data_IF_139464444377
#
_entry.id   IF_139464444377
#
_cell.length_a   1.000
_cell.length_b   1.000
_cell.length_c   1.000
_cell.angle_alpha   90.00
_cell.angle_beta   90.00
_cell.angle_gamma   90.00
#
_symmetry.space_group_name_H-M   'P 1'
#
loop_
_entity.id
_entity.type
_entity.pdbx_description
1 polymer ?
#
# COMPACT_ATOMS: atom_id res chain seq x y z
N UNK A 1 11.42 3.88 15.30
CA UNK A 1 13.33 3.97 15.48
C UNK A 1 14.30 4.03 14.96
N UNK A 2 14.38 2.78 14.26
CA UNK A 2 15.75 2.44 13.21
C UNK A 2 15.90 3.29 12.09
N UNK A 3 14.88 3.86 11.10
CA UNK A 3 14.64 4.99 10.37
C UNK A 3 14.95 6.39 10.72
N UNK A 4 14.42 7.17 12.10
CA UNK A 4 14.93 7.65 12.62
C UNK A 4 16.30 8.22 12.76
N UNK A 5 17.01 7.03 13.54
CA UNK A 5 18.21 6.80 14.21
C UNK A 5 19.38 6.89 13.00
N UNK A 6 18.70 6.79 11.90
CA UNK A 6 19.60 6.87 11.00
C UNK A 6 19.32 8.47 10.14
N UNK A 7 18.30 9.07 10.91
CA UNK A 7 18.01 10.28 9.99
C UNK A 7 17.81 10.28 8.75
N UNK A 8 16.31 9.36 8.66
CA UNK A 8 15.78 9.15 7.54
C UNK A 8 14.37 10.29 7.49
N UNK A 9 14.15 10.77 8.32
CA UNK A 9 13.37 11.78 9.02
C UNK A 9 13.25 12.09 10.61
N UNK A 10 12.67 13.37 10.78
CA UNK A 10 13.04 13.91 12.05
C UNK A 10 11.45 14.09 12.59
N UNK A 11 11.15 14.26 13.80
CA UNK A 11 9.70 14.40 14.77
C UNK A 11 10.16 16.07 15.28
N UNK A 12 10.09 17.39 14.40
CA UNK A 12 10.50 18.24 14.98
C UNK A 12 9.61 18.92 16.46
N UNK A 13 8.41 18.68 16.27
CA UNK A 13 7.65 19.17 17.63
C UNK A 13 7.83 17.63 18.65
N UNK A 14 7.61 19.01 20.09
CA UNK A 14 7.36 17.92 21.35
C UNK A 14 6.35 17.11 21.34
N UNK A 15 6.34 15.46 21.59
CA UNK A 15 5.22 14.85 22.28
C UNK A 15 5.46 14.11 23.51
N UNK A 16 4.12 14.11 24.14
CA UNK A 16 4.37 13.64 25.36
C UNK A 16 4.55 12.40 25.61
N UNK A 17 3.79 11.24 24.42
CA UNK A 17 4.05 9.89 24.17
C UNK A 17 5.02 9.61 23.16
N UNK A 18 5.93 9.41 23.88
CA UNK A 18 7.33 8.80 22.60
C UNK A 18 7.73 7.60 22.97
N UNK A 19 8.75 6.97 21.86
CA UNK A 19 9.66 5.69 22.22
C UNK A 19 10.54 6.35 21.39
N UNK A 20 11.83 6.97 22.58
CA UNK A 20 12.55 7.09 22.21
C UNK A 20 12.67 8.60 21.47
N UNK A 21 13.32 8.95 20.11
CA UNK A 21 12.41 9.91 19.26
C UNK A 21 11.35 9.51 18.65
N UNK A 22 10.41 8.71 18.51
CA UNK A 22 9.43 8.07 17.68
C UNK A 22 8.33 8.54 18.79
N UNK A 23 7.22 9.39 18.46
CA UNK A 23 6.45 9.56 18.97
C UNK A 23 5.12 8.56 18.63
N UNK A 24 4.48 8.16 19.57
CA UNK A 24 3.43 7.15 19.47
C UNK A 24 2.27 7.23 18.17
N UNK A 25 2.14 8.19 18.36
CA UNK A 25 1.27 8.49 17.26
C UNK A 25 1.90 7.57 15.78
N UNK A 26 2.95 7.53 15.43
CA UNK A 26 3.52 7.04 14.08
C UNK A 26 3.20 5.75 13.74
N UNK A 27 3.28 4.64 15.05
CA UNK A 27 2.44 3.71 15.11
C UNK A 27 1.00 3.29 14.89
N UNK A 28 0.31 4.29 15.46
CA UNK A 28 -1.03 4.35 15.03
C UNK A 28 -1.52 4.91 13.97
N UNK A 29 -0.88 5.52 13.09
CA UNK A 29 -0.78 6.02 11.59
C UNK A 29 -1.01 4.62 10.48
N UNK A 30 0.67 3.68 10.85
CA UNK A 30 0.50 2.48 10.27
C UNK A 30 -0.63 1.57 10.49
N UNK A 31 -1.10 1.36 12.20
CA UNK A 31 -2.41 0.58 12.13
C UNK A 31 -3.21 0.92 11.22
N UNK A 32 -3.57 2.51 11.42
CA UNK A 32 -4.39 3.22 10.63
C UNK A 32 -4.75 2.53 8.98
N UNK A 33 -3.76 2.49 8.21
CA UNK A 33 -3.67 1.84 7.21
C UNK A 33 -3.84 0.81 7.12
N UNK A 34 -3.52 -0.56 7.58
CA UNK A 34 -3.82 -2.09 7.53
C UNK A 34 -5.11 -1.94 7.52
N UNK A 35 -5.78 -1.22 9.01
CA UNK A 35 -7.54 -1.18 9.29
C UNK A 35 -7.94 -1.35 8.69
N UNK A 36 -7.97 -0.23 7.89
CA UNK A 36 -8.75 0.30 6.49
C UNK A 36 -8.92 -0.42 5.25
N UNK A 37 -7.57 -1.21 4.98
CA UNK A 37 -7.71 -2.15 4.37
C UNK A 37 -8.37 -3.38 4.33
N UNK A 38 -8.13 -3.89 5.69
CA UNK A 38 -9.23 -4.64 6.24
C UNK A 38 -10.26 -4.58 6.10
N UNK A 39 -10.56 -3.31 6.58
CA UNK A 39 -12.25 -2.97 6.88
C UNK A 39 -12.94 -2.65 5.37
N UNK A 40 -12.25 -2.08 4.34
CA UNK A 40 -12.55 -1.96 3.02
C UNK A 40 -13.19 -3.43 2.22
N UNK A 41 -11.80 -4.16 2.37
CA UNK A 41 -12.35 -5.57 2.10
C UNK A 41 -13.16 -6.15 2.47
N UNK A 42 -13.90 -6.28 3.86
CA UNK A 42 -15.87 -6.83 4.03
C UNK A 42 -16.44 -6.07 3.40
N UNK A 43 -16.64 -4.63 3.86
CA UNK A 43 -17.40 -3.93 3.13
C UNK A 43 -18.10 -3.62 2.02
N UNK A 44 -16.76 -3.61 1.02
CA UNK A 44 -16.74 -3.94 -0.74
C UNK A 44 -17.39 -4.91 -1.29
N UNK A 45 -17.25 -6.13 -0.27
CA UNK A 45 -17.15 -7.49 -1.21
C UNK A 45 -16.22 -7.72 -1.91
N UNK A 46 -14.71 -7.45 -1.51
CA UNK A 46 -13.34 -7.30 -2.68
C UNK A 46 -13.37 -8.75 -3.15
N UNK A 47 -13.43 -9.26 -4.06
CA UNK A 47 -12.70 -10.04 -5.05
C UNK A 47 -12.08 -9.93 -5.93
N UNK A 48 -11.24 -11.09 -6.74
CA UNK A 48 -10.29 -10.97 -7.51
C UNK A 48 -10.30 -11.98 -8.99
N UNK A 49 -9.58 -11.86 -10.04
CA UNK A 49 -9.18 -12.18 -10.82
C UNK A 49 -7.73 -12.26 -11.40
N UNK A 50 -7.27 -13.46 -11.41
CA UNK A 50 -5.60 -13.60 -11.29
C UNK A 50 -5.18 -13.13 -10.16
N UNK A 51 -5.65 -13.50 -9.16
CA UNK A 51 -4.75 -13.38 -7.61
C UNK A 51 -3.35 -13.73 -7.91
N UNK A 52 -1.84 -13.63 -7.42
CA UNK A 52 -0.88 -14.87 -7.49
C UNK A 52 -1.40 -15.47 -6.29
N UNK A 53 -0.32 -16.85 -6.56
CA UNK A 53 0.53 -17.45 -5.27
C UNK A 53 0.30 -16.76 -4.22
N UNK A 54 -0.13 -17.17 -3.13
CA UNK A 54 0.42 -16.09 -1.50
C UNK A 54 1.57 -16.45 -1.81
N UNK A 55 2.17 -17.63 -1.81
CA UNK A 55 3.47 -17.56 -1.38
C UNK A 55 4.41 -16.78 -2.56
N UNK A 56 3.88 -16.40 -3.43
CA UNK A 56 4.67 -15.71 -4.21
C UNK A 56 4.62 -13.92 -3.81
N UNK A 57 3.74 -13.87 -3.30
CA UNK A 57 2.99 -12.40 -2.59
C UNK A 57 3.92 -12.10 -1.62
N UNK A 58 3.93 -13.06 -0.94
CA UNK A 58 4.63 -13.48 0.54
C UNK A 58 6.43 -13.10 0.03
N UNK A 59 6.64 -13.75 -0.72
CA UNK A 59 8.14 -13.64 -1.14
C UNK A 59 8.40 -12.14 -1.49
N UNK A 60 7.53 -11.03 -2.65
CA UNK A 60 7.75 -9.94 -3.02
C UNK A 60 7.48 -9.72 -1.88
N UNK A 61 6.83 -9.31 -0.73
CA UNK A 61 6.46 -8.12 0.45
C UNK A 61 7.39 -8.48 0.99
N UNK A 62 8.45 -9.60 1.47
CA UNK A 62 9.32 -9.76 2.51
C UNK A 62 10.55 -9.10 1.93
N UNK A 63 11.12 -9.50 0.26
CA UNK A 63 11.91 -8.32 -0.12
C UNK A 63 11.96 -7.56 -0.74
N UNK A 64 10.61 -7.00 -0.49
CA UNK A 64 10.31 -5.28 -0.37
C UNK A 64 10.58 -4.85 1.36
N UNK A 65 10.08 -5.34 2.14
CA UNK A 65 10.18 -4.96 3.58
C UNK A 65 11.79 -4.95 3.95
N UNK A 66 12.96 -6.12 3.35
CA UNK A 66 14.39 -6.12 3.29
C UNK A 66 14.76 -5.31 2.68
N UNK A 67 14.42 -4.53 1.47
CA UNK A 67 14.81 -3.40 0.81
C UNK A 67 15.05 -1.96 1.29
N UNK A 68 13.55 -1.98 1.76
CA UNK A 68 12.94 -0.78 2.78
C UNK A 68 13.93 -0.33 3.59
N UNK A 69 14.62 -1.81 4.44
CA UNK A 69 15.49 -1.63 5.43
C UNK A 69 17.11 -1.49 5.42
N UNK A 70 17.12 -2.47 4.29
CA UNK A 70 18.48 -2.84 4.19
C UNK A 70 19.33 -1.69 2.92
N UNK A 71 18.90 -0.91 2.21
CA UNK A 71 19.45 -0.18 1.37
C UNK A 71 20.41 0.84 1.74
N UNK A 72 20.49 0.76 2.84
CA UNK A 72 22.06 1.75 3.60
C UNK A 72 22.99 0.90 3.49
N UNK A 73 23.08 -0.24 3.21
CA UNK A 73 23.83 -1.63 3.58
C UNK A 73 24.40 -1.82 2.12
N UNK A 74 22.96 -2.36 1.52
CA UNK A 74 22.69 -3.22 0.07
C UNK A 74 22.56 -2.38 -0.86
N UNK A 75 22.44 -2.50 -2.39
CA UNK A 75 22.27 -2.43 -3.50
C UNK A 75 20.64 -2.05 -3.13
N UNK A 76 19.99 -0.52 -3.81
CA UNK A 76 18.86 -0.62 -3.77
C UNK A 76 18.12 -1.26 -5.09
N UNK A 77 17.29 -2.36 -4.75
CA UNK A 77 16.55 -3.03 -5.96
C UNK A 77 15.28 -2.78 -6.01
N UNK A 78 14.93 -1.66 -5.97
CA UNK A 78 13.34 -0.82 -6.20
C UNK A 78 12.79 -1.18 -7.35
N UNK A 79 13.59 -0.86 -8.61
CA UNK A 79 13.16 -1.11 -9.88
C UNK A 79 12.72 -2.71 -9.95
N UNK A 80 13.77 -3.49 -9.67
CA UNK A 80 13.48 -4.91 -9.66
C UNK A 80 11.77 -5.31 -8.97
N UNK A 81 11.84 -4.49 -7.69
CA UNK A 81 10.79 -4.98 -7.05
C UNK A 81 9.40 -4.65 -7.49
N UNK A 82 9.38 -3.18 -8.16
CA UNK A 82 8.35 -2.42 -9.02
C UNK A 82 7.97 -3.30 -10.56
N UNK A 83 9.30 -3.92 -10.75
CA UNK A 83 8.63 -4.97 -11.90
C UNK A 83 8.48 -6.28 -11.08
N UNK A 84 8.76 -6.57 -10.22
CA UNK A 84 7.97 -8.01 -9.85
C UNK A 84 6.88 -7.72 -9.67
N UNK A 85 6.57 -6.64 -9.05
CA UNK A 85 5.04 -6.21 -8.85
C UNK A 85 4.36 -6.10 -10.43
N UNK A 86 4.92 -5.83 -10.96
CA UNK A 86 4.04 -5.42 -12.31
C UNK A 86 3.89 -6.22 -12.76
N UNK A 87 4.75 -7.83 -13.08
CA UNK A 87 4.77 -9.14 -13.28
C UNK A 87 3.32 -9.98 -12.58
N UNK A 88 4.08 -9.71 -11.37
CA UNK A 88 2.65 -10.47 -10.72
C UNK A 88 1.15 -9.80 -10.62
N UNK A 89 1.23 -8.54 -10.41
CA UNK A 89 -0.06 -7.89 -10.35
C UNK A 89 -0.55 -7.70 -11.32
N UNK A 90 0.14 -7.13 -12.70
CA UNK A 90 -0.71 -6.60 -14.08
C UNK A 90 -1.55 -7.26 -14.53
N UNK A 91 -1.68 -8.10 -14.82
CA UNK A 91 -2.60 -8.93 -14.86
C UNK A 91 -4.37 -9.13 -14.11
N UNK A 92 -3.91 -9.28 -12.75
CA UNK A 92 -4.82 -9.01 -12.11
C UNK A 92 -6.38 -7.88 -12.09
N UNK A 93 -7.30 -7.92 -11.66
CA UNK A 93 -8.55 -6.95 -11.39
C UNK A 93 -8.70 -7.38 -9.83
N UNK A 94 -9.50 -6.36 -9.03
CA UNK A 94 -10.19 -6.24 -8.57
C UNK A 94 -11.57 -5.87 -8.42
N UNK A 95 -12.76 -6.47 -7.87
CA UNK A 95 -13.84 -6.12 -8.13
C UNK A 95 -14.45 -6.08 -6.79
N UNK A 96 -15.23 -4.86 -6.73
CA UNK A 96 -15.66 -4.26 -5.38
C UNK A 96 -17.07 -3.29 -5.04
N UNK A 97 -17.69 -3.12 -4.50
CA UNK A 97 -19.22 -2.79 -4.60
C UNK A 97 -19.72 -2.07 -3.56
N UNK A 98 -19.22 -0.40 -3.50
CA UNK A 98 -19.18 0.74 -2.94
C UNK A 98 -20.56 0.72 -3.08
N UNK A 99 -21.35 1.14 -3.56
CA UNK A 99 -22.82 0.85 -4.08
C UNK A 99 -23.28 -0.08 -4.13
N UNK A 100 -24.82 0.01 -4.72
CA UNK A 100 -25.10 -1.03 -5.68
C UNK A 100 -24.94 -1.55 -6.60
N UNK A 101 -23.84 -1.30 -6.86
CA UNK A 101 -23.64 -1.26 -8.43
C UNK A 101 -22.12 -2.11 -8.31
N UNK A 102 -21.66 -3.06 -8.86
CA UNK A 102 -20.33 -4.06 -9.01
C UNK A 102 -19.67 -3.39 -10.17
N UNK A 103 -18.03 -2.65 -9.57
CA UNK A 103 -17.11 -2.11 -10.55
C UNK A 103 -16.09 -2.68 -9.81
N UNK A 104 -14.90 -2.51 -11.33
CA UNK A 104 -13.83 -3.21 -10.96
C UNK A 104 -12.96 -2.05 -11.67
N UNK A 105 -11.59 -2.39 -11.02
CA UNK A 105 -10.11 -1.39 -11.47
C UNK A 105 -8.99 -2.71 -11.56
N UNK A 106 -7.97 -2.22 -12.42
CA UNK A 106 -6.99 -3.25 -12.23
C UNK A 106 -6.37 -2.89 -10.84
N UNK A 107 -5.40 -3.99 -11.02
CA UNK A 107 -4.54 -4.12 -8.86
C UNK A 107 -3.83 -2.86 -8.88
N UNK A 108 -2.89 -2.98 -9.94
CA UNK A 108 -1.53 -1.79 -10.01
C UNK A 108 -2.21 -0.42 -10.10
N UNK A 109 -3.52 -0.46 -10.78
CA UNK A 109 -5.03 0.76 -10.51
C UNK A 109 -4.64 1.61 -9.29
N UNK A 110 -5.62 0.81 -8.36
CA UNK A 110 -6.11 0.71 -7.13
C UNK A 110 -4.42 0.85 -5.97
N UNK A 111 -3.60 0.21 -6.27
CA UNK A 111 -2.60 0.35 -5.33
C UNK A 111 -1.81 2.12 -5.83
N UNK A 112 -1.54 2.07 -6.97
CA UNK A 112 -1.24 3.53 -7.39
C UNK A 112 -2.34 4.40 -6.62
N UNK A 113 -3.53 4.44 -6.65
CA UNK A 113 -4.36 5.57 -6.17
C UNK A 113 -4.20 5.62 -4.77
N UNK A 114 -4.31 4.29 -4.15
CA UNK A 114 -3.66 4.53 -2.33
C UNK A 114 -2.88 5.08 -1.79
N UNK A 115 -1.68 4.50 -2.70
CA UNK A 115 -0.31 5.24 -2.50
C UNK A 115 -0.25 6.99 -2.84
N UNK A 116 -0.62 7.39 -3.77
CA UNK A 116 -1.00 8.53 -4.67
C UNK A 116 -1.45 9.61 -2.77
N UNK A 117 -2.97 8.64 -2.52
CA UNK A 117 -3.25 9.66 -0.93
C UNK A 117 -2.98 9.49 -0.19
N UNK A 118 -1.74 8.81 -0.23
CA UNK A 118 -0.87 8.31 1.19
C UNK A 118 0.20 9.82 0.84
N UNK A 119 0.98 9.62 -0.20
CA UNK A 119 1.22 10.94 -0.47
C UNK A 119 1.41 12.65 -0.29
N UNK A 120 -0.33 12.22 -0.33
CA UNK A 120 -0.70 13.70 -0.67
C UNK A 120 -1.14 14.08 1.20
N UNK A 121 -1.25 12.67 1.78
CA UNK A 121 -1.54 13.17 3.02
C UNK A 121 -0.11 13.52 3.85
N UNK A 122 1.14 12.50 3.30
CA UNK A 122 2.51 12.93 3.61
C UNK A 122 2.84 14.25 3.27
N UNK A 123 2.43 14.92 2.37
CA UNK A 123 2.52 16.81 2.38
C UNK A 123 2.12 17.39 3.16
N UNK A 124 0.79 17.14 3.53
CA UNK A 124 -0.03 17.78 4.39
C UNK A 124 0.61 17.23 5.79
N UNK A 125 0.74 16.38 6.66
CA UNK A 125 1.61 16.10 7.48
C UNK A 125 3.05 16.87 7.44
N UNK A 126 3.72 16.54 6.92
CA UNK A 126 5.10 17.45 6.67
C UNK A 126 5.20 19.28 6.64
N UNK A 127 4.00 19.41 5.92
CA UNK A 127 3.63 20.97 6.15
C UNK A 127 3.40 21.48 7.10
N UNK A 128 2.45 20.67 8.23
CA UNK A 128 2.34 20.97 9.43
C UNK A 128 3.39 20.48 10.36
N UNK A 129 4.60 20.13 9.82
CA UNK A 129 5.74 19.88 10.94
C UNK A 129 5.55 18.36 11.83
N UNK A 130 4.56 17.76 11.47
CA UNK A 130 4.47 16.68 12.35
C UNK A 130 5.82 15.54 12.06
N UNK A 131 6.07 15.78 11.16
CA UNK A 131 7.71 15.46 10.71
C UNK A 131 7.89 16.13 9.84
N UNK A 132 9.00 15.90 9.59
CA UNK A 132 10.49 16.40 8.52
C UNK A 132 11.25 15.43 7.91
N UNK A 133 11.41 15.58 6.58
CA UNK A 133 12.82 15.15 5.92
C UNK A 133 13.61 16.08 5.93
N UNK A 134 15.32 15.68 5.76
CA UNK A 134 16.56 16.43 5.50
C UNK A 134 16.46 17.51 4.67
N UNK A 135 15.51 17.16 3.87
CA UNK A 135 15.42 18.06 2.39
C UNK A 135 14.84 19.17 2.39
N UNK A 136 14.18 19.51 4.18
CA UNK A 136 13.08 20.10 4.30
C UNK A 136 13.07 21.28 5.45
N UNK A 137 14.62 20.58 5.94
CA UNK A 137 15.61 21.70 7.12
C UNK A 137 15.08 22.66 6.75
N UNK A 138 15.60 23.34 6.06
CA UNK A 138 15.37 24.82 5.62
C UNK A 138 14.39 25.38 5.15
N UNK A 139 13.29 24.84 5.28
CA UNK A 139 11.53 25.07 4.95
C UNK A 139 11.14 23.84 4.18
N UNK A 140 9.57 24.32 4.52
CA UNK A 140 8.99 23.08 3.41
C UNK A 140 8.99 22.71 1.96
N UNK A 141 9.26 21.89 1.47
CA UNK A 141 9.05 21.75 0.17
C UNK A 141 8.34 20.35 -0.25
N UNK A 142 7.85 20.46 -1.04
CA UNK A 142 6.61 18.68 -1.97
C UNK A 142 8.11 17.61 -1.51
N UNK A 143 6.97 16.52 -0.95
CA UNK A 143 7.62 15.61 -0.42
C UNK A 143 8.37 14.75 -2.05
N UNK A 144 9.07 14.14 -2.35
CA UNK A 144 9.70 13.79 -3.10
C UNK A 144 8.89 12.69 -4.16
N UNK A 145 8.80 13.01 -5.47
CA UNK A 145 7.98 12.01 -6.19
C UNK A 145 8.30 10.33 -5.89
N UNK A 146 9.75 10.15 -5.53
CA UNK A 146 10.43 8.96 -5.28
C UNK A 146 9.91 8.47 -4.05
N UNK A 147 9.00 9.28 -3.12
CA UNK A 147 8.24 8.60 -2.01
C UNK A 147 6.95 7.97 -2.58
N UNK A 148 6.60 8.45 -3.25
CA UNK A 148 5.48 8.18 -3.78
C UNK A 148 5.77 6.59 -4.81
N UNK A 149 6.65 6.37 -4.60
CA UNK A 149 7.02 4.84 -5.06
C UNK A 149 7.20 4.05 -4.19
N UNK A 150 7.88 4.56 -2.62
CA UNK A 150 8.04 3.79 -1.52
C UNK A 150 6.87 3.43 -1.16
N UNK A 151 5.62 4.27 -1.09
CA UNK A 151 4.26 4.03 -0.48
C UNK A 151 3.79 3.13 -1.64
N UNK A 152 4.17 3.04 -2.77
CA UNK A 152 3.36 2.34 -3.81
C UNK A 152 3.78 0.84 -3.43
N UNK A 153 5.44 0.68 -2.89
CA UNK A 153 5.72 -0.94 -2.37
C UNK A 153 5.50 -1.23 -1.42
N UNK A 154 5.32 -0.37 -0.61
CA UNK A 154 4.76 -0.25 1.26
C UNK A 154 3.03 -0.74 1.26
N UNK A 155 2.51 -0.34 0.45
CA UNK A 155 1.20 -0.64 -0.18
C UNK A 155 0.86 -2.45 -0.22
N UNK A 156 2.03 -2.50 -1.16
CA UNK A 156 2.02 -4.24 -1.52
C UNK A 156 1.96 -4.95 -0.20
N UNK A 157 2.76 -4.82 0.92
CA UNK A 157 3.23 -5.36 2.30
C UNK A 157 1.93 -5.40 2.86
N UNK A 158 1.01 -4.38 3.27
CA UNK A 158 0.07 -4.06 3.75
C UNK A 158 -1.30 -5.11 3.51
N UNK A 159 -1.17 -5.06 2.06
CA UNK A 159 -2.61 -6.09 1.28
C UNK A 159 -1.68 -7.14 1.42
N UNK A 160 -0.61 -7.93 1.31
CA UNK A 160 -0.33 -9.41 1.83
C UNK A 160 -0.65 -9.37 2.96
N UNK A 161 -0.34 -8.69 4.02
CA UNK A 161 -0.72 -8.59 5.55
C UNK A 161 -2.10 -9.20 5.75
N UNK A 162 -2.75 -7.95 4.50
CA UNK A 162 -3.93 -7.99 5.19
C UNK A 162 -5.13 -9.47 4.65
N UNK A 163 -4.11 -9.89 3.24
CA UNK A 163 -4.87 -11.37 2.63
C UNK A 163 -4.02 -12.74 3.66
N UNK A 164 -3.95 -12.30 4.54
CA UNK A 164 -3.44 -13.68 5.92
C UNK A 164 -5.15 -13.83 6.42
N UNK A 165 -5.06 -12.59 6.74
CA UNK A 165 -6.51 -12.60 7.49
C UNK A 165 -8.11 -12.93 6.71
N UNK A 166 -7.57 -12.61 5.59
CA UNK A 166 -9.07 -12.03 4.65
C UNK A 166 -8.14 -12.71 3.00
N UNK A 167 -8.22 -13.98 3.00
CA UNK A 167 -7.95 -14.78 2.13
C UNK A 167 -8.64 -14.55 0.13
N UNK A 168 -7.99 -14.03 -0.17
CA UNK A 168 -8.34 -13.33 -1.31
C UNK A 168 -9.07 -14.73 -2.11
N UNK A 169 -10.56 -14.40 -2.13
CA UNK A 169 -11.50 -14.49 -3.15
C UNK A 169 -11.91 -14.32 -4.23
N UNK A 170 -12.05 -15.70 -5.35
CA UNK A 170 -12.12 -15.24 -6.71
C UNK A 170 -13.54 -14.68 -6.81
N UNK A 171 -13.23 -13.92 -8.10
CA UNK A 171 -14.78 -13.84 -8.97
C UNK A 171 -15.15 -14.66 -9.61
N UNK A 172 -16.32 -15.06 -9.60
CA UNK A 172 -16.84 -15.79 -10.15
C UNK A 172 -17.68 -15.10 -11.44
N UNK A 173 -17.08 -15.17 -12.58
CA UNK A 173 -17.67 -15.06 -13.73
C UNK A 173 -19.47 -15.76 -13.41
N UNK A 174 -19.97 -14.76 -13.60
CA UNK A 174 -21.42 -15.24 -13.94
C UNK A 174 -21.46 -16.14 -15.33
N UNK A 175 -21.39 -16.97 -15.82
CA UNK A 175 -21.74 -17.57 -17.08
C UNK A 175 -23.05 -16.88 -17.75
N UNK A 176 -22.83 -15.83 -18.74
CA UNK A 176 -23.73 -15.15 -19.70
C UNK A 176 -24.92 -16.44 -19.90
N UNK A 177 -25.72 -16.08 -19.32
CA UNK A 177 -27.07 -17.25 -19.43
C UNK A 177 -28.02 -16.59 -20.64
N UNK A 178 -27.27 -16.13 -21.39
CA UNK A 178 -28.30 -15.27 -22.72
C UNK A 178 -28.14 -16.24 -23.83
N UNK A 179 -28.28 -17.48 -23.75
CA UNK A 179 -28.07 -18.20 -25.12
C UNK A 179 -28.82 -19.54 -25.24
N UNK A 180 -30.28 -19.19 -24.37
CA UNK A 180 -31.39 -20.07 -23.88
C UNK A 180 -32.12 -19.82 -24.27
N UNK A 181 -33.04 -18.44 -25.03
CA UNK A 181 -34.10 -18.67 -25.36
C UNK A 181 -34.83 -19.75 -27.08
N UNK A 182 -35.03 -20.61 -26.86
CA UNK A 182 -35.18 -21.35 -28.33
C UNK A 182 -36.86 -20.88 -28.82
N UNK A 183 -36.73 -20.57 -30.18
CA UNK A 183 -37.43 -19.67 -30.74
C UNK A 183 -38.68 -21.19 -30.71
N UNK A 184 -39.89 -20.75 -30.00
CA UNK A 184 -40.97 -21.59 -30.73
C UNK A 184 -42.28 -20.35 -31.45
#
# INVERSE_FOLDING_TARGET
LFKTAHGSWLYPEPSLLRIGEVPLFSGFMYAAVGSYIARIWRIFDIRFTHYPPLWTTWLLAGAIYVNFFAHHWLPDIRAGLFLATALLFGRGWFFFTPDRRRRSMPFLLGFFLVALFIWFAENIGTYARAWTYPDQADGWSPVSVAKLGSWFLLMMISVVLVSLVHRPQREVQARRTDDAEPSA
#
